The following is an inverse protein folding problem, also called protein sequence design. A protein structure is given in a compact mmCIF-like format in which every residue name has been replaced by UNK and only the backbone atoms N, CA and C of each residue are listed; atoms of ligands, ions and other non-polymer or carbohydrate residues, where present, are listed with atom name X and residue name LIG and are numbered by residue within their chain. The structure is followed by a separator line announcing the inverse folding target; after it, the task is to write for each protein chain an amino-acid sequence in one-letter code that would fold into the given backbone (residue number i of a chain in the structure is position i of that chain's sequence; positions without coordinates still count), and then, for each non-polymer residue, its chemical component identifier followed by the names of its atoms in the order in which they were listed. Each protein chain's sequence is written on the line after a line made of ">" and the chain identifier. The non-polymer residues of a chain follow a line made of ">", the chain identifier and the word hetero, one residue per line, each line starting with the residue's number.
data_IF_787558794192
#
_entry.id   IF_787558794192
#
_cell.length_a   1.000
_cell.length_b   1.000
_cell.length_c   1.000
_cell.angle_alpha   90.00
_cell.angle_beta   90.00
_cell.angle_gamma   90.00
#
_symmetry.space_group_name_H-M   'P 1'
#
loop_
_entity.id
_entity.type
_entity.pdbx_description
1 polymer ?
#
# COMPACT_ATOMS: atom_id res chain seq x y z
N UNK A 1 47.12 -22.43 3.46
CA UNK A 1 45.53 -22.19 3.87
C UNK A 1 45.30 -20.96 4.24
N UNK A 2 44.29 -21.05 3.13
CA UNK A 2 43.58 -19.32 3.01
C UNK A 2 41.97 -19.69 4.15
N UNK A 3 42.27 -19.15 4.82
CA UNK A 3 41.16 -19.30 6.01
C UNK A 3 40.09 -18.57 5.98
N UNK A 4 39.11 -19.13 4.74
CA UNK A 4 38.12 -18.11 4.33
C UNK A 4 37.09 -17.36 5.83
N UNK A 5 37.16 -16.30 5.52
CA UNK A 5 36.42 -15.43 6.62
C UNK A 5 34.64 -15.68 6.51
N UNK A 6 34.28 -16.48 7.25
CA UNK A 6 32.73 -17.05 7.08
C UNK A 6 31.70 -16.24 7.55
N UNK A 7 32.24 -14.82 8.34
CA UNK A 7 31.21 -14.10 8.91
C UNK A 7 30.93 -12.75 8.11
N UNK A 8 31.27 -12.49 6.89
CA UNK A 8 30.57 -11.53 6.02
C UNK A 8 29.22 -12.35 5.37
N UNK A 9 29.68 -13.40 5.21
CA UNK A 9 28.18 -14.61 3.83
C UNK A 9 27.24 -14.08 5.01
N UNK A 10 26.76 -14.59 6.22
CA UNK A 10 25.32 -14.49 7.18
C UNK A 10 24.99 -13.14 7.05
N UNK A 11 25.57 -11.91 7.09
CA UNK A 11 25.30 -10.53 6.80
C UNK A 11 24.67 -9.94 5.72
N UNK A 12 25.29 -10.53 4.47
CA UNK A 12 24.93 -10.15 3.55
C UNK A 12 23.96 -11.25 2.60
N UNK A 13 23.42 -12.18 3.36
CA UNK A 13 22.15 -13.11 3.40
C UNK A 13 20.68 -12.29 3.80
N UNK A 14 21.54 -11.84 5.26
CA UNK A 14 20.43 -10.93 5.86
C UNK A 14 19.64 -10.03 5.41
N UNK A 15 20.81 -9.18 4.85
CA UNK A 15 20.55 -8.01 3.94
C UNK A 15 19.83 -7.89 2.67
N UNK A 16 20.47 -9.15 1.83
CA UNK A 16 19.37 -9.64 0.75
C UNK A 16 18.28 -9.74 1.05
N UNK A 17 17.70 -10.46 2.29
CA UNK A 17 16.26 -10.79 2.50
C UNK A 17 16.13 -10.05 3.12
N UNK A 18 16.12 -8.86 3.77
CA UNK A 18 15.51 -7.43 3.86
C UNK A 18 15.37 -6.61 2.91
N UNK A 19 16.08 -6.43 1.48
CA UNK A 19 15.64 -5.89 0.49
C UNK A 19 14.83 -6.38 -0.43
N UNK A 20 14.84 -8.11 -0.32
CA UNK A 20 13.27 -8.57 -1.03
C UNK A 20 12.50 -8.08 -0.59
N UNK A 21 12.08 -8.24 1.20
CA UNK A 21 10.96 -8.11 2.07
C UNK A 21 10.31 -6.68 1.42
N UNK A 22 11.52 -5.77 1.28
CA UNK A 22 11.46 -4.33 1.25
C UNK A 22 10.80 -3.94 -0.07
N UNK A 23 10.76 -4.68 -0.66
CA UNK A 23 10.92 -4.93 -2.64
C UNK A 23 8.99 -5.54 -2.93
N UNK A 24 9.22 -6.28 -1.61
CA UNK A 24 7.60 -7.01 -2.10
C UNK A 24 6.57 -6.60 -1.58
N UNK A 25 6.93 -5.71 -0.33
CA UNK A 25 6.04 -4.96 0.46
C UNK A 25 5.62 -3.43 -0.45
N UNK A 26 6.78 -2.88 -1.26
CA UNK A 26 6.40 -2.05 -1.75
C UNK A 26 5.42 -1.87 -3.57
N UNK A 27 6.01 -3.12 -4.04
CA UNK A 27 5.25 -3.87 -4.86
C UNK A 27 3.45 -4.09 -4.75
N UNK A 28 3.48 -4.73 -3.30
CA UNK A 28 1.75 -4.68 -2.94
C UNK A 28 1.22 -3.90 -2.76
N UNK A 29 2.08 -2.43 -2.56
CA UNK A 29 1.04 -0.63 -2.29
C UNK A 29 1.05 -0.46 -3.83
N UNK A 30 2.30 -0.79 -4.68
CA UNK A 30 2.00 -0.24 -6.05
C UNK A 30 0.54 -0.96 -6.22
N UNK A 31 0.49 -2.45 -6.69
CA UNK A 31 -0.41 -2.99 -7.02
C UNK A 31 -2.12 -2.43 -6.42
N UNK A 32 -2.03 -2.08 -5.41
CA UNK A 32 -3.15 -2.01 -4.49
C UNK A 32 -3.76 -0.40 -5.06
N UNK A 33 -2.43 0.49 -5.53
CA UNK A 33 -3.20 1.64 -5.99
C UNK A 33 -3.63 1.81 -7.43
N UNK A 34 -2.51 0.72 -8.23
CA UNK A 34 -2.99 0.60 -9.71
C UNK A 34 -4.09 -0.16 -9.57
N UNK A 35 -4.79 -0.86 -8.83
CA UNK A 35 -6.03 -1.69 -8.75
C UNK A 35 -6.90 -0.71 -8.56
N UNK A 36 -6.97 0.53 -7.60
CA UNK A 36 -7.73 1.26 -7.40
C UNK A 36 -8.42 2.24 -8.46
N UNK A 37 -7.56 2.94 -9.50
CA UNK A 37 -7.47 3.60 -10.66
C UNK A 37 -8.38 2.36 -11.62
N UNK A 38 -7.54 1.23 -11.51
CA UNK A 38 -8.28 0.32 -12.70
C UNK A 38 -9.87 0.41 -12.19
N UNK A 39 -10.22 -0.57 -11.19
CA UNK A 39 -11.67 0.12 -10.65
C UNK A 39 -12.48 0.68 -10.77
N UNK A 40 -12.24 2.12 -10.59
CA UNK A 40 -12.85 3.55 -11.00
C UNK A 40 -13.19 3.47 -12.23
N UNK A 41 -12.45 3.15 -13.16
CA UNK A 41 -12.63 3.67 -14.87
C UNK A 41 -11.72 4.75 -14.88
N UNK A 42 -10.79 4.78 -13.60
CA UNK A 42 -9.82 6.14 -13.43
C UNK A 42 -8.72 6.41 -14.52
N UNK A 43 -8.23 7.25 -14.98
CA UNK A 43 -6.58 7.18 -15.60
C UNK A 43 -5.76 7.76 -14.15
N UNK A 44 -4.87 7.63 -14.51
CA UNK A 44 -3.45 7.64 -13.57
C UNK A 44 -2.15 8.23 -14.34
N UNK A 45 -1.59 9.22 -13.30
CA UNK A 45 -0.12 9.55 -14.20
C UNK A 45 0.88 8.92 -12.85
N UNK A 46 2.23 8.52 -13.60
CA UNK A 46 3.22 8.16 -12.66
C UNK A 46 3.64 9.02 -11.38
N UNK A 47 3.28 10.44 -11.85
CA UNK A 47 2.88 11.26 -10.47
C UNK A 47 2.13 11.15 -9.23
N UNK A 48 1.24 10.50 -9.32
CA UNK A 48 -0.04 10.22 -8.78
C UNK A 48 0.18 8.97 -8.07
N UNK A 49 0.32 7.80 -8.75
CA UNK A 49 0.89 6.70 -7.55
C UNK A 49 2.34 7.26 -7.02
N UNK A 50 3.47 7.93 -7.24
CA UNK A 50 4.30 7.82 -6.30
C UNK A 50 3.88 9.21 -5.33
N UNK A 51 2.72 9.78 -5.48
CA UNK A 51 2.28 10.44 -4.22
C UNK A 51 1.38 9.52 -3.04
N UNK A 52 0.80 8.53 -3.75
CA UNK A 52 -0.22 7.99 -3.25
C UNK A 52 0.72 6.37 -2.77
N UNK A 53 1.44 5.70 -2.94
CA UNK A 53 2.79 5.02 -2.95
C UNK A 53 3.64 5.22 -1.85
N UNK A 54 4.12 6.55 -1.81
CA UNK A 54 5.34 6.83 -1.19
C UNK A 54 6.72 6.67 -2.13
N UNK A 55 6.34 5.59 -3.16
CA UNK A 55 7.64 5.68 -4.18
C UNK A 55 8.16 6.42 -4.76
N UNK A 56 9.06 6.51 -4.88
CA UNK A 56 9.99 7.81 -5.94
C UNK A 56 9.83 7.69 -6.85
N UNK A 57 9.50 8.61 -7.79
CA UNK A 57 9.35 8.56 -9.19
C UNK A 57 10.12 7.68 -10.02
N UNK A 58 11.39 7.60 -9.90
CA UNK A 58 12.39 7.18 -10.36
C UNK A 58 12.95 5.19 -9.64
N UNK A 59 12.09 5.00 -8.98
CA UNK A 59 11.99 3.93 -8.29
C UNK A 59 10.68 2.92 -8.95
N UNK A 60 9.64 4.04 -9.61
CA UNK A 60 8.42 3.47 -10.52
C UNK A 60 8.97 3.25 -11.51
N UNK A 61 9.74 4.12 -12.39
CA UNK A 61 10.80 3.71 -13.79
C UNK A 61 11.50 2.59 -13.85
N UNK A 62 11.96 1.79 -12.91
CA UNK A 62 12.94 1.00 -12.88
C UNK A 62 11.87 -0.70 -12.23
N UNK A 63 12.59 -1.76 -13.59
CA UNK A 63 12.19 -3.17 -12.96
C UNK A 63 11.99 -3.50 -11.25
N UNK A 64 11.33 -4.10 -10.92
CA UNK A 64 9.91 -4.55 -11.45
C UNK A 64 8.74 -3.60 -11.59
N UNK A 65 8.95 -2.25 -10.88
CA UNK A 65 7.79 -2.29 -10.79
C UNK A 65 7.17 -0.82 -12.31
N UNK A 66 8.06 -0.97 -13.15
CA UNK A 66 7.86 -0.30 -14.78
C UNK A 66 6.76 -1.06 -15.23
N UNK A 67 6.97 -2.85 -14.88
CA UNK A 67 6.49 -3.70 -15.54
C UNK A 67 4.73 -4.18 -15.41
N UNK A 68 5.09 -3.57 -13.78
CA UNK A 68 3.48 -3.44 -13.45
C UNK A 68 2.63 -2.31 -13.65
N UNK A 69 3.68 -1.42 -13.79
CA UNK A 69 2.40 -0.23 -14.66
C UNK A 69 2.33 -0.57 -16.03
N UNK A 70 3.21 -0.85 -16.32
CA UNK A 70 2.94 -0.75 -17.77
C UNK A 70 1.88 -2.11 -18.00
N UNK A 71 1.72 -3.31 -17.47
CA UNK A 71 1.04 -4.41 -17.63
C UNK A 71 -0.71 -3.55 -16.88
N UNK A 72 -0.64 -2.75 -16.40
CA UNK A 72 -2.22 -1.97 -16.04
C UNK A 72 -2.45 -1.14 -16.97
N UNK A 73 -1.68 -0.24 -17.72
CA UNK A 73 -2.05 0.33 -18.74
C UNK A 73 -2.07 -0.48 -20.22
N UNK A 74 -2.12 -1.63 -19.79
CA UNK A 74 -2.34 -2.26 -21.20
C UNK A 74 -4.12 -3.11 -20.63
N UNK A 75 -4.64 -2.63 -21.31
CA UNK A 75 -6.48 -2.31 -21.07
C UNK A 75 -6.97 -4.54 -21.23
N UNK A 76 -5.95 -5.09 -21.75
CA UNK A 76 -6.17 -6.46 -21.71
C UNK A 76 -5.90 -7.55 -20.62
N UNK A 77 -4.92 -6.70 -19.90
CA UNK A 77 -4.97 -7.73 -18.49
C UNK A 77 -5.47 -7.72 -17.75
N UNK A 78 -7.00 -9.03 -17.65
CA UNK A 78 -8.07 -9.01 -16.71
C UNK A 78 -7.45 -9.44 -15.59
N UNK A 79 -7.14 -9.38 -14.63
CA UNK A 79 -6.48 -9.80 -13.53
C UNK A 79 -7.34 -11.34 -13.39
N UNK A 80 -6.78 -12.28 -12.61
CA UNK A 80 -7.63 -13.64 -11.89
C UNK A 80 -8.45 -13.50 -10.78
N UNK A 81 -9.09 -14.56 -10.67
CA UNK A 81 -10.50 -14.59 -9.65
C UNK A 81 -10.01 -13.88 -8.21
N UNK A 82 -8.72 -14.54 -8.29
CA UNK A 82 -7.95 -14.69 -6.38
C UNK A 82 -7.21 -13.30 -6.35
N UNK A 83 -6.78 -12.92 -7.33
CA UNK A 83 -6.11 -11.16 -7.30
C UNK A 83 -7.50 -10.53 -7.22
N UNK A 84 -8.65 -10.83 -7.52
CA UNK A 84 -9.82 -9.85 -7.05
C UNK A 84 -10.21 -9.77 -5.73
N UNK A 85 -10.21 -11.14 -5.28
CA UNK A 85 -10.85 -11.34 -4.21
C UNK A 85 -9.41 -11.00 -3.25
N UNK A 86 -8.23 -10.85 -3.09
CA UNK A 86 -7.35 -10.10 -2.47
C UNK A 86 -7.43 -9.05 -2.60
N UNK A 87 -7.82 -8.18 -3.48
CA UNK A 87 -8.08 -6.49 -3.13
C UNK A 87 -9.17 -6.19 -2.34
N UNK A 88 -10.43 -7.23 -2.52
CA UNK A 88 -11.50 -6.87 -2.15
C UNK A 88 -11.18 -7.08 -0.28
N UNK A 89 -10.41 -8.04 -0.24
CA UNK A 89 -10.46 -8.39 1.19
C UNK A 89 -9.49 -7.06 2.24
N UNK A 90 -8.90 -6.64 0.80
CA UNK A 90 -7.92 -5.51 1.81
C UNK A 90 -8.74 -4.42 1.52
N UNK A 91 -9.55 -4.01 0.82
CA UNK A 91 -10.54 -2.62 0.77
C UNK A 91 -11.36 -2.59 1.82
N UNK A 92 -12.18 -3.88 2.36
CA UNK A 92 -12.86 -4.35 3.10
C UNK A 92 -11.80 -4.04 4.24
N UNK A 93 -10.99 -4.88 5.18
CA UNK A 93 -10.12 -4.04 6.15
C UNK A 93 -9.64 -2.81 6.20
N UNK A 94 -9.72 -2.06 5.44
CA UNK A 94 -9.43 -0.30 5.48
C UNK A 94 -10.49 0.47 5.52
N UNK A 95 -11.96 -0.04 4.65
CA UNK A 95 -13.24 0.58 5.33
C UNK A 95 -13.66 -0.10 6.48
N UNK A 96 -13.07 -0.94 7.50
CA UNK A 96 -13.32 -1.26 8.69
C UNK A 96 -12.87 -0.58 9.66
N UNK A 97 -11.48 -0.02 9.36
CA UNK A 97 -10.24 0.94 9.68
C UNK A 97 -11.06 2.32 10.29
N UNK A 98 -11.50 2.95 9.00
CA UNK A 98 -12.09 4.30 8.40
C UNK A 98 -13.10 4.13 9.78
N UNK A 99 -14.16 2.91 9.10
CA UNK A 99 -15.51 3.38 10.03
C UNK A 99 -15.13 3.63 11.59
N UNK A 100 -14.45 2.56 12.25
CA UNK A 100 -13.61 2.93 13.59
C UNK A 100 -13.23 4.17 14.02
N UNK A 101 -12.63 4.82 13.50
CA UNK A 101 -12.06 6.02 13.34
C UNK A 101 -13.24 6.89 13.29
N UNK A 102 -14.71 7.33 12.72
CA UNK A 102 -15.37 7.41 11.99
C UNK A 102 -16.25 7.36 13.91
N UNK A 103 -16.64 6.25 13.91
CA UNK A 103 -17.15 5.43 14.66
C UNK A 103 -16.52 6.70 16.48
N UNK A 104 -15.53 6.43 16.71
CA UNK A 104 -14.62 7.30 17.90
C UNK A 104 -14.97 8.76 17.69
N UNK A 105 -14.44 9.09 16.96
CA UNK A 105 -14.84 10.64 16.36
C UNK A 105 -16.63 11.14 16.77
N UNK A 106 -16.93 10.21 16.16
CA UNK A 106 -18.99 10.75 16.65
C UNK A 106 -18.79 10.53 17.96
N UNK A 107 -18.54 9.62 18.81
CA UNK A 107 -18.69 9.81 20.36
C UNK A 107 -17.93 10.27 20.78
N UNK A 108 -16.30 10.88 20.93
CA UNK A 108 -16.25 12.63 21.29
C UNK A 108 -16.52 13.80 20.97
N UNK A 109 -17.25 13.89 19.86
CA UNK A 109 -18.07 14.93 19.41
C UNK A 109 -19.83 14.65 20.15
N UNK A 110 -20.14 13.47 20.54
CA UNK A 110 -21.37 13.98 21.77
C UNK A 110 -21.00 13.91 22.87
N UNK A 111 -19.82 13.44 23.14
CA UNK A 111 -19.42 13.79 24.56
C UNK A 111 -19.27 14.60 25.09
N UNK A 112 -18.49 15.92 24.21
CA UNK A 112 -18.43 17.75 24.07
C UNK A 112 -19.87 18.32 23.87
N UNK A 113 -20.63 17.55 23.14
CA UNK A 113 -22.00 18.25 23.45
C UNK A 113 -22.70 18.14 24.49
N UNK A 114 -22.50 17.24 24.93
CA UNK A 114 -23.20 16.85 26.30
C UNK A 114 -22.68 17.77 27.40
N UNK A 115 -21.18 18.00 27.36
CA UNK A 115 -20.32 18.78 28.13
C UNK A 115 -20.75 20.16 27.91
N UNK A 116 -20.91 20.53 26.79
CA UNK A 116 -21.54 22.19 26.59
C UNK A 116 -22.27 22.36 27.53
N UNK A 117 -23.80 21.50 26.92
CA UNK A 117 -24.41 21.62 27.11
C UNK A 117 -25.00 21.77 28.85
N UNK A 118 -24.23 20.84 29.49
CA UNK A 118 -24.30 20.89 30.82
C UNK A 118 -23.36 22.61 31.45
N UNK A 119 -22.55 22.64 31.18
CA UNK A 119 -21.68 23.71 31.29
C UNK A 119 -22.09 25.40 31.10
N UNK A 120 -23.35 25.83 30.07
CA UNK A 120 -23.61 27.22 29.77
C UNK A 120 -25.38 26.43 30.34
N UNK A 121 -25.63 25.91 31.24
CA UNK A 121 -27.25 25.71 32.04
C UNK A 121 -26.85 26.77 33.35
#
# INVERSE_FOLDING_TARGET
>A
MAIKDNRGKAGAKALKKDKEEKINRNIKKLKIELEFYRTNNLNFTIKDISEKTQLSMATLYRSPYKEIIDSYKNKDNVLSASEQIEVLIFERDELRKEIKLLKEENRRLLDEIIYSKNFFK
#
